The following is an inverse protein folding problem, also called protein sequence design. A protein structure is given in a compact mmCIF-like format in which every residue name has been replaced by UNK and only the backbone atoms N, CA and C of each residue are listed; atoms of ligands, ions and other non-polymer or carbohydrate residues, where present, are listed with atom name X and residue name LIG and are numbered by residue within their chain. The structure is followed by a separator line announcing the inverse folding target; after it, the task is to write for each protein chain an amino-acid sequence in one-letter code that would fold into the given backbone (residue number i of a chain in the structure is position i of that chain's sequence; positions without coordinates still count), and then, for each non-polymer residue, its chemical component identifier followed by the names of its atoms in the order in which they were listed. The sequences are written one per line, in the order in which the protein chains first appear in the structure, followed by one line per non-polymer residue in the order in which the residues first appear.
data_IF_155643588359
#
_entry.id   IF_155643588359
#
_cell.length_a   1.000
_cell.length_b   1.000
_cell.length_c   1.000
_cell.angle_alpha   90.00
_cell.angle_beta   90.00
_cell.angle_gamma   90.00
#
_symmetry.space_group_name_H-M   'P 1'
#
loop_
_entity.id
_entity.type
_entity.pdbx_description
1 polymer ?
#
# COMPACT_ATOMS: atom_id res chain seq x y z
N UNK A 1 -2.77 21.03 17.09
CA UNK A 1 -2.95 20.03 16.13
C UNK A 1 -1.67 19.64 15.84
N UNK A 2 -0.57 19.75 15.96
CA UNK A 2 0.93 19.23 15.93
C UNK A 2 0.61 17.99 16.44
N UNK A 3 -0.02 17.97 17.64
CA UNK A 3 0.05 16.55 18.34
C UNK A 3 -1.20 15.30 17.59
N UNK A 4 -2.53 15.57 16.99
CA UNK A 4 -3.57 15.09 16.00
C UNK A 4 -2.26 14.31 15.27
N UNK A 5 -1.39 15.58 14.54
CA UNK A 5 -1.03 14.96 12.96
C UNK A 5 0.09 13.70 13.65
N UNK A 6 0.88 13.77 14.16
CA UNK A 6 1.76 12.80 14.83
C UNK A 6 1.01 11.44 15.00
N UNK A 7 -0.55 11.83 16.46
CA UNK A 7 -1.00 10.15 15.90
C UNK A 7 -1.92 10.06 15.06
N UNK A 8 -1.92 10.83 14.09
CA UNK A 8 -2.64 10.18 12.61
C UNK A 8 -1.17 9.99 11.85
N UNK A 9 0.06 9.85 11.43
CA UNK A 9 1.20 9.14 10.97
C UNK A 9 1.38 8.17 12.04
N UNK A 10 0.96 7.78 13.16
CA UNK A 10 1.53 6.42 14.25
C UNK A 10 0.35 5.40 13.34
N UNK A 11 -1.14 6.54 13.14
CA UNK A 11 -1.74 5.28 13.15
C UNK A 11 -2.33 4.48 11.51
N UNK A 12 -2.01 5.97 10.92
CA UNK A 12 -2.31 6.00 9.92
C UNK A 12 -0.68 5.21 8.41
N UNK A 13 0.21 4.99 9.45
CA UNK A 13 1.57 4.50 9.02
C UNK A 13 1.64 3.02 8.21
N UNK A 14 1.91 2.35 7.78
CA UNK A 14 2.32 1.21 7.71
C UNK A 14 3.48 0.59 7.86
N UNK A 15 3.24 -1.07 8.65
CA UNK A 15 4.13 -1.15 9.66
C UNK A 15 5.24 -1.53 8.43
N UNK A 16 6.88 -1.46 8.88
CA UNK A 16 7.97 -1.27 7.74
C UNK A 16 8.04 -2.62 7.32
N UNK A 17 7.68 -3.75 7.90
CA UNK A 17 7.49 -4.94 7.23
C UNK A 17 6.49 -5.49 5.92
N UNK A 18 5.62 -4.24 6.32
CA UNK A 18 4.66 -4.58 4.67
C UNK A 18 5.61 -3.93 3.77
N UNK A 19 5.90 -3.20 3.91
CA UNK A 19 6.76 -2.03 2.25
C UNK A 19 7.88 -3.05 1.52
N UNK A 20 8.32 -4.12 1.84
CA UNK A 20 8.84 -5.23 1.29
C UNK A 20 8.17 -5.90 0.32
N UNK A 21 6.81 -6.39 1.25
CA UNK A 21 5.97 -7.43 0.45
C UNK A 21 5.32 -6.03 -0.82
N UNK A 22 4.79 -4.80 -0.32
CA UNK A 22 4.45 -4.08 -1.46
C UNK A 22 5.46 -3.76 -2.76
N UNK A 23 6.77 -3.60 -2.18
CA UNK A 23 7.89 -3.31 -3.27
C UNK A 23 8.03 -4.94 -3.77
N UNK A 24 7.79 -5.61 -3.44
CA UNK A 24 7.90 -7.09 -3.84
C UNK A 24 6.56 -7.28 -5.12
N UNK A 25 5.84 -6.61 -5.37
CA UNK A 25 4.67 -7.11 -6.05
C UNK A 25 4.88 -6.54 -7.67
N UNK A 26 4.80 -7.31 -8.56
CA UNK A 26 4.84 -6.79 -10.34
C UNK A 26 4.10 -6.06 -10.54
N UNK A 27 5.45 -5.06 -11.45
CA UNK A 27 4.63 -3.78 -12.58
C UNK A 27 3.05 -4.10 -12.92
N UNK A 28 2.50 -5.31 -13.59
CA UNK A 28 1.71 -5.96 -13.93
C UNK A 28 0.65 -5.38 -13.01
N UNK A 29 0.86 -5.78 -11.58
CA UNK A 29 -0.10 -6.15 -10.89
C UNK A 29 -0.55 -4.77 -9.79
N UNK A 30 0.62 -4.01 -10.33
CA UNK A 30 0.41 -2.31 -9.44
C UNK A 30 -0.17 -1.59 -10.82
N UNK A 31 0.23 -1.66 -12.24
CA UNK A 31 -0.35 -1.33 -13.46
C UNK A 31 -2.14 -1.65 -13.91
N UNK A 32 -2.19 -2.78 -13.03
CA UNK A 32 -3.69 -3.36 -13.45
C UNK A 32 -4.78 -2.55 -13.36
N UNK A 33 -5.32 -2.20 -14.08
CA UNK A 33 -6.73 -1.19 -14.08
C UNK A 33 -7.66 -1.34 -13.31
N UNK A 34 -7.83 -2.19 -13.40
CA UNK A 34 -9.18 -2.97 -12.43
C UNK A 34 -8.76 -4.75 -12.17
N UNK A 35 -9.43 -4.89 -10.76
CA UNK A 35 -9.28 -6.00 -9.96
C UNK A 35 -9.61 -7.62 -11.04
N UNK A 36 -10.57 -7.27 -11.55
CA UNK A 36 -11.09 -7.81 -12.55
C UNK A 36 -10.15 -8.56 -13.78
N UNK A 37 -9.65 -7.21 -14.14
CA UNK A 37 -8.45 -7.41 -15.40
C UNK A 37 -7.06 -8.24 -14.84
N UNK A 38 -7.08 -8.30 -13.70
CA UNK A 38 -5.94 -9.00 -12.40
C UNK A 38 -6.23 -10.16 -12.81
N UNK A 39 -7.58 -10.34 -11.96
CA UNK A 39 -8.09 -11.86 -12.08
C UNK A 39 -8.27 -13.17 -13.20
N UNK A 40 -8.49 -12.28 -14.33
CA UNK A 40 -9.01 -12.54 -15.63
C UNK A 40 -7.66 -13.10 -16.22
N UNK A 41 -6.10 -12.99 -15.66
CA UNK A 41 -4.99 -13.16 -16.33
C UNK A 41 -4.19 -14.76 -15.79
#
# INVERSE_FOLDING_TARGET
MKSQCLKNIRKLSFPHRMVDIWNGLSEEIVTAESVQKFKEK
#
